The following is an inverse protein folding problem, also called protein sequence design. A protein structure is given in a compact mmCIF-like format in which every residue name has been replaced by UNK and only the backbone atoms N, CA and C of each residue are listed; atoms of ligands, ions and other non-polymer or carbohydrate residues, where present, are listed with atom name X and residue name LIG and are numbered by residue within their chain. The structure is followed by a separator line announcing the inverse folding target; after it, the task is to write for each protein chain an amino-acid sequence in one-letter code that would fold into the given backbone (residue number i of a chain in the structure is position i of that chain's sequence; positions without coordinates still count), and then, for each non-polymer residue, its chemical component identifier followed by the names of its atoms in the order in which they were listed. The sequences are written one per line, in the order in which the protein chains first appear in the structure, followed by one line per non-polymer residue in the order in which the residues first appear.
data_IF_215134743614
#
_entry.id   IF_215134743614
#
_cell.length_a   1.000
_cell.length_b   1.000
_cell.length_c   1.000
_cell.angle_alpha   90.00
_cell.angle_beta   90.00
_cell.angle_gamma   90.00
#
_symmetry.space_group_name_H-M   'P 1'
#
loop_
_entity.id
_entity.type
_entity.pdbx_description
1 polymer ?
#
# COMPACT_ATOMS: atom_id res chain seq x y z
N UNK A 1 13.04 23.29 -6.11
CA UNK A 1 12.66 23.38 -4.97
C UNK A 1 11.28 22.93 -5.58
N UNK A 2 10.50 21.61 -5.28
CA UNK A 2 9.67 21.68 -5.44
C UNK A 2 8.01 22.19 -4.94
N UNK A 3 7.37 22.49 -5.16
CA UNK A 3 6.54 23.35 -4.17
C UNK A 3 5.77 22.34 -3.17
N UNK A 4 6.09 22.91 -2.20
CA UNK A 4 4.92 22.20 -1.21
C UNK A 4 3.75 22.99 -1.92
N UNK A 5 3.18 21.82 -2.48
CA UNK A 5 1.43 22.09 -3.30
C UNK A 5 0.69 22.48 -1.52
N UNK A 6 0.32 23.46 -1.17
CA UNK A 6 -0.84 23.97 0.01
C UNK A 6 -2.35 23.04 0.03
N UNK A 7 -2.25 22.33 0.03
CA UNK A 7 -3.57 21.72 0.06
C UNK A 7 -5.05 22.28 0.19
N UNK A 8 -5.77 22.32 -0.11
CA UNK A 8 -6.84 22.76 0.44
C UNK A 8 -7.17 22.33 1.41
N UNK A 9 -7.86 22.62 2.43
CA UNK A 9 -8.39 21.89 4.14
C UNK A 9 -9.96 21.56 3.37
N UNK A 10 -9.81 20.45 3.88
CA UNK A 10 -11.11 19.47 3.46
C UNK A 10 -11.08 18.74 1.72
N UNK A 11 -10.12 19.19 0.99
CA UNK A 11 -9.71 18.18 -0.41
C UNK A 11 -9.15 16.31 -0.21
N UNK A 12 -9.91 15.64 -0.42
CA UNK A 12 -9.45 14.20 -0.35
C UNK A 12 -8.29 13.61 -1.05
N UNK A 13 -7.12 13.13 -0.13
CA UNK A 13 -6.27 12.94 -0.53
C UNK A 13 -6.09 12.13 -1.70
N UNK A 14 -6.97 11.62 -2.01
CA UNK A 14 -7.29 10.91 -3.02
C UNK A 14 -9.03 10.96 -3.40
N UNK A 15 -8.82 10.88 -5.28
CA UNK A 15 -9.86 10.88 -5.51
C UNK A 15 -10.15 9.96 -6.75
N UNK A 16 -10.97 9.05 -6.59
CA UNK A 16 -11.23 7.75 -8.23
C UNK A 16 -12.52 7.93 -7.96
N UNK A 17 -12.79 8.33 -9.48
CA UNK A 17 -14.03 8.27 -10.41
C UNK A 17 -14.09 7.06 -11.79
N UNK A 18 -15.25 6.63 -11.26
CA UNK A 18 -15.42 5.56 -12.31
C UNK A 18 -14.07 4.86 -12.96
N UNK A 19 -13.35 4.62 -12.19
CA UNK A 19 -11.84 3.81 -12.60
C UNK A 19 -12.11 2.76 -13.58
N UNK A 20 -11.56 2.14 -14.64
CA UNK A 20 -11.94 0.93 -15.18
C UNK A 20 -10.53 0.83 -15.83
N UNK A 21 -10.14 -0.23 -16.02
CA UNK A 21 -8.84 -0.75 -16.14
C UNK A 21 -9.13 -2.09 -16.85
N UNK A 22 -8.65 -2.63 -17.91
CA UNK A 22 -8.42 -3.49 -19.14
C UNK A 22 -6.82 -4.35 -19.70
N UNK A 23 -6.75 -5.23 -19.75
CA UNK A 23 -5.98 -6.15 -20.23
C UNK A 23 -6.00 -7.02 -21.05
N UNK A 24 -5.84 -6.69 -22.24
CA UNK A 24 -5.84 -7.57 -23.58
C UNK A 24 -7.87 -8.38 -23.65
N UNK A 25 -8.20 -7.18 -23.37
CA UNK A 25 -9.79 -6.95 -23.56
C UNK A 25 -10.25 -7.69 -22.32
N UNK A 26 -9.62 -8.36 -20.98
CA UNK A 26 -10.31 -8.93 -19.68
C UNK A 26 -10.38 -7.74 -18.68
N UNK A 27 -11.19 -7.67 -18.08
CA UNK A 27 -11.54 -6.49 -17.09
C UNK A 27 -11.08 -6.74 -15.77
N UNK A 28 -10.00 -5.61 -15.32
CA UNK A 28 -9.34 -6.17 -14.02
C UNK A 28 -10.13 -5.65 -13.11
N UNK A 29 -10.58 -4.02 -13.57
CA UNK A 29 -11.34 -2.94 -12.34
C UNK A 29 -12.33 -2.67 -13.61
N UNK A 30 -13.88 -2.11 -12.66
CA UNK A 30 -14.74 -1.55 -13.52
C UNK A 30 -15.21 -0.89 -12.61
N UNK A 31 -15.38 0.62 -13.13
CA UNK A 31 -16.44 1.78 -12.63
C UNK A 31 -16.34 1.66 -10.78
N UNK A 32 -14.62 1.84 -10.40
CA UNK A 32 -14.31 1.93 -9.50
C UNK A 32 -14.39 3.33 -8.51
N UNK A 33 -15.26 3.42 -7.61
CA UNK A 33 -15.61 5.01 -6.98
C UNK A 33 -15.21 5.13 -5.31
N UNK A 34 -14.47 6.04 -5.56
CA UNK A 34 -14.37 6.56 -3.74
C UNK A 34 -13.10 7.27 -3.83
N UNK A 35 -13.26 7.96 -2.42
CA UNK A 35 -12.55 8.99 -2.25
C UNK A 35 -11.76 8.43 -0.45
N UNK A 36 -10.38 9.40 -0.09
CA UNK A 36 -9.93 9.09 1.15
C UNK A 36 -9.16 10.69 1.33
N UNK A 37 -9.52 10.53 2.61
CA UNK A 37 -8.63 11.93 3.41
C UNK A 37 -7.53 11.23 4.00
N UNK A 38 -6.79 12.53 4.93
CA UNK A 38 -5.21 12.22 5.16
C UNK A 38 -5.53 11.68 6.24
N UNK A 39 -4.56 11.03 7.09
CA UNK A 39 -4.57 9.88 7.91
C UNK A 39 -5.39 8.36 8.19
N UNK A 40 -6.32 8.17 7.02
CA UNK A 40 -7.02 7.14 7.27
C UNK A 40 -5.76 6.19 6.92
N UNK A 41 -6.54 5.17 7.39
CA UNK A 41 -5.86 3.77 7.15
C UNK A 41 -7.03 3.01 6.41
N UNK A 42 -6.64 1.99 4.94
CA UNK A 42 -7.35 1.65 4.43
C UNK A 42 -7.01 -0.06 4.18
N UNK A 43 -7.79 -1.10 4.36
CA UNK A 43 -7.24 -2.52 4.18
C UNK A 43 -8.37 -1.99 2.67
N UNK A 44 -7.67 -2.80 1.26
CA UNK A 44 -8.02 -3.01 -0.02
C UNK A 44 -8.31 -4.85 0.52
N UNK A 45 -9.60 -5.19 0.86
CA UNK A 45 -9.40 -6.80 0.59
C UNK A 45 -10.34 -7.35 -0.35
N UNK A 46 -10.01 -8.75 -0.65
CA UNK A 46 -10.81 -9.05 -2.07
C UNK A 46 -9.80 -10.72 -2.49
N UNK A 47 -10.60 -11.38 -2.65
CA UNK A 47 -9.45 -13.04 -3.81
C UNK A 47 -8.25 -12.44 -4.31
N UNK A 48 -7.75 -13.40 -4.97
CA UNK A 48 -6.45 -12.75 -6.15
C UNK A 48 -7.31 -13.08 -6.95
N UNK A 49 -6.49 -12.24 -7.94
CA UNK A 49 -6.74 -11.53 -9.17
C UNK A 49 -8.31 -10.62 -9.09
N UNK A 50 -8.66 -9.88 -7.91
CA UNK A 50 -9.37 -9.30 -7.80
C UNK A 50 -9.14 -7.45 -8.40
N UNK A 51 -7.49 -7.22 -8.68
CA UNK A 51 -8.07 -6.03 -9.00
C UNK A 51 -7.03 -5.17 -7.66
N UNK A 52 -6.57 -5.64 -6.56
CA UNK A 52 -6.03 -4.84 -5.55
C UNK A 52 -4.59 -4.15 -6.52
N UNK A 53 -3.73 -4.88 -6.69
CA UNK A 53 -2.63 -4.58 -7.19
C UNK A 53 -2.34 -3.27 -8.52
N UNK A 54 -3.78 -4.01 -9.38
CA UNK A 54 -4.31 -2.75 -10.50
C UNK A 54 -4.64 -1.71 -9.66
N UNK A 55 -5.30 -1.33 -9.13
CA UNK A 55 -5.91 -0.35 -8.01
C UNK A 55 -4.55 0.35 -7.81
N UNK A 56 -3.80 -0.11 -7.41
CA UNK A 56 -2.41 0.85 -6.53
C UNK A 56 -1.65 1.23 -7.85
N UNK A 57 -1.30 0.14 -8.79
CA UNK A 57 -0.44 0.79 -10.12
C UNK A 57 -0.97 2.05 -11.00
N UNK A 58 -2.24 2.06 -10.44
CA UNK A 58 -3.11 3.37 -11.17
C UNK A 58 -2.98 4.61 -10.76
N UNK A 59 -3.36 3.89 -9.50
CA UNK A 59 -3.26 4.87 -7.93
C UNK A 59 -1.77 5.80 -7.80
N UNK A 60 -0.91 4.95 -8.54
CA UNK A 60 0.32 5.52 -8.33
C UNK A 60 1.32 5.83 -9.59
N UNK A 61 0.38 6.03 -10.67
CA UNK A 61 0.81 5.91 -11.73
C UNK A 61 1.63 5.69 -12.68
N UNK A 62 1.62 4.32 -12.37
CA UNK A 62 2.62 3.49 -13.37
C UNK A 62 1.54 2.65 -13.68
N UNK A 63 0.89 2.70 -13.50
CA UNK A 63 -0.23 2.07 -14.70
C UNK A 63 -1.37 3.40 -15.48
N UNK A 64 -1.71 3.16 -16.84
CA UNK A 64 -2.83 4.44 -16.98
C UNK A 64 -4.04 3.57 -17.18
N UNK A 65 -4.90 4.29 -16.26
CA UNK A 65 -6.79 3.54 -16.56
C UNK A 65 -7.46 3.84 -17.84
N UNK A 66 -7.96 2.79 -18.25
CA UNK A 66 -8.72 2.55 -19.80
C UNK A 66 -9.92 3.73 -19.99
N UNK A 67 -10.32 3.62 -18.84
CA UNK A 67 -11.44 4.98 -18.45
C UNK A 67 -11.57 5.28 -17.01
N UNK A 68 -12.18 6.47 -16.87
CA UNK A 68 -12.50 7.36 -15.34
C UNK A 68 -11.12 7.68 -15.16
N UNK A 69 -11.29 8.47 -13.76
CA UNK A 69 -10.32 9.69 -13.47
C UNK A 69 -9.93 9.26 -12.08
N UNK A 70 -8.67 9.11 -11.88
CA UNK A 70 -8.14 9.30 -10.24
C UNK A 70 -7.01 10.87 -10.14
N UNK A 71 -7.50 11.67 -9.38
CA UNK A 71 -6.96 12.94 -8.98
C UNK A 71 -5.65 12.26 -7.30
N UNK A 72 -4.94 12.99 -7.06
CA UNK A 72 -4.20 12.86 -6.04
C UNK A 72 -4.01 14.44 -5.28
N UNK A 73 -4.31 15.01 -4.42
CA UNK A 73 -4.62 16.57 -4.17
C UNK A 73 -5.26 17.35 -5.26
N UNK A 74 -6.39 16.63 -5.85
CA UNK A 74 -7.08 17.41 -7.31
C UNK A 74 -5.97 17.34 -8.61
N UNK A 75 -4.92 16.83 -8.50
CA UNK A 75 -4.32 16.83 -9.56
C UNK A 75 -3.69 15.33 -10.24
N UNK A 76 -3.48 15.02 -11.42
CA UNK A 76 -3.36 13.90 -11.66
C UNK A 76 -2.66 12.82 -11.26
N UNK A 77 -2.40 11.66 -10.92
CA UNK A 77 -1.10 10.53 -10.55
C UNK A 77 0.02 11.09 -11.99
N UNK A 78 1.03 10.96 -11.48
CA UNK A 78 2.16 11.05 -11.69
C UNK A 78 3.00 12.12 -11.71
N UNK A 79 4.10 11.89 -11.12
CA UNK A 79 4.65 13.29 -11.04
C UNK A 79 5.00 13.27 -9.20
N UNK A 80 3.90 13.12 -8.89
CA UNK A 80 3.75 13.40 -7.44
C UNK A 80 4.57 12.36 -6.71
N UNK A 81 5.61 13.31 -5.82
CA UNK A 81 6.40 12.90 -4.93
C UNK A 81 5.70 12.39 -3.67
N UNK A 82 4.40 12.67 -3.52
CA UNK A 82 3.69 12.46 -2.24
C UNK A 82 3.49 11.04 -2.11
N UNK A 83 3.23 9.82 -2.87
CA UNK A 83 2.94 9.09 -3.29
C UNK A 83 4.08 7.78 -3.01
N UNK A 84 4.02 7.15 -2.28
CA UNK A 84 5.10 5.67 -2.47
C UNK A 84 4.11 4.48 -2.76
N UNK A 85 4.41 3.76 -3.71
CA UNK A 85 4.44 2.50 -3.61
C UNK A 85 5.39 1.19 -3.11
N UNK A 86 4.82 0.23 -2.36
CA UNK A 86 5.25 -0.57 -2.11
C UNK A 86 4.72 -2.17 -2.78
N UNK A 87 5.68 -2.48 -3.75
CA UNK A 87 5.15 -3.70 -4.22
C UNK A 87 5.61 -4.61 -3.15
N UNK A 88 4.70 -5.94 -3.78
CA UNK A 88 4.94 -7.60 -3.31
C UNK A 88 5.93 -7.93 -3.33
N UNK A 89 6.81 -8.21 -2.06
CA UNK A 89 8.44 -8.84 -1.70
C UNK A 89 8.70 -9.57 -3.32
N UNK A 90 8.00 -10.28 -3.68
CA UNK A 90 8.11 -11.51 -4.66
C UNK A 90 8.37 -10.84 -5.47
N UNK A 91 8.15 -9.74 -5.99
CA UNK A 91 8.83 -8.46 -7.48
C UNK A 91 10.09 -7.62 -7.28
N UNK A 92 10.73 -8.03 -5.89
CA UNK A 92 11.68 -7.41 -6.28
C UNK A 92 13.31 -8.37 -5.53
N UNK A 93 14.08 -7.50 -6.87
CA UNK A 93 15.54 -8.46 -6.83
C UNK A 93 16.50 -7.83 -5.52
N UNK A 94 16.22 -9.27 -4.91
CA UNK A 94 17.05 -8.94 -3.39
C UNK A 94 18.78 -9.58 -3.45
N UNK A 95 18.97 -9.61 -4.16
CA UNK A 95 20.62 -9.91 -4.83
C UNK A 95 21.37 -8.76 -5.46
N UNK A 96 20.42 -7.85 -5.81
CA UNK A 96 20.70 -6.70 -6.01
C UNK A 96 22.16 -6.15 -4.84
N UNK A 97 23.03 -5.53 -5.29
CA UNK A 97 24.27 -5.02 -4.53
C UNK A 97 24.44 -4.12 -4.09
N UNK A 98 23.32 -3.37 -2.90
CA UNK A 98 22.69 -2.25 -2.44
C UNK A 98 22.44 -2.22 -0.65
N UNK A 99 23.13 -1.72 -0.21
CA UNK A 99 22.59 -1.68 1.36
C UNK A 99 21.90 -0.75 1.45
N UNK A 100 21.17 -1.09 3.45
CA UNK A 100 19.80 -0.33 3.66
C UNK A 100 19.44 1.08 2.98
N UNK A 101 20.78 1.66 3.50
CA UNK A 101 20.94 3.45 3.23
C UNK A 101 20.59 3.85 1.82
N UNK A 102 21.44 2.93 1.12
CA UNK A 102 21.40 3.13 -0.76
C UNK A 102 19.67 3.31 -0.90
N UNK A 103 19.27 2.01 -0.09
CA UNK A 103 17.42 2.26 -0.68
C UNK A 103 16.68 2.99 -0.08
N UNK A 104 17.26 3.62 0.87
CA UNK A 104 16.26 4.47 1.67
C UNK A 104 16.46 5.58 1.01
N UNK A 105 18.33 5.90 0.62
CA UNK A 105 18.28 7.18 -0.28
C UNK A 105 17.52 7.35 -1.25
N UNK A 106 16.90 5.93 -2.20
CA UNK A 106 16.48 6.27 -3.48
C UNK A 106 14.96 6.90 -3.37
N UNK A 107 14.36 6.62 -2.19
CA UNK A 107 13.35 7.81 -1.82
C UNK A 107 13.10 9.07 -1.77
N UNK A 108 14.99 9.66 -2.26
CA UNK A 108 14.90 10.72 -2.27
C UNK A 108 15.49 11.30 -3.44
N UNK A 109 15.57 10.32 -4.56
CA UNK A 109 16.09 10.67 -5.82
C UNK A 109 15.24 11.61 -6.81
N UNK A 110 13.76 11.44 -6.35
CA UNK A 110 12.78 12.39 -7.01
C UNK A 110 13.14 14.02 -6.90
N UNK A 111 13.64 14.45 -5.52
CA UNK A 111 14.11 15.30 -4.92
C UNK A 111 15.24 16.03 -5.27
N UNK A 112 16.17 15.22 -5.78
CA UNK A 112 17.48 15.61 -5.74
C UNK A 112 17.82 15.70 -7.64
N UNK A 113 17.18 15.02 -8.01
CA UNK A 113 16.96 15.29 -10.02
C UNK A 113 18.34 14.04 -10.18
N UNK A 114 18.08 14.45 -11.73
CA UNK A 114 18.85 13.52 -12.19
C UNK A 114 20.98 13.84 -12.56
N UNK A 115 21.23 14.95 -11.61
CA UNK A 115 22.49 14.94 -11.93
C UNK A 115 23.10 15.88 -9.95
N UNK A 116 21.95 15.39 -9.67
CA UNK A 116 22.87 16.55 -8.09
C UNK A 116 23.34 15.13 -7.21
N UNK A 117 24.32 14.79 -6.29
CA UNK A 117 24.33 14.08 -5.30
C UNK A 117 24.16 14.49 -3.98
N UNK A 118 23.39 13.81 -2.93
CA UNK A 118 22.69 14.11 -2.24
C UNK A 118 23.60 14.88 -1.31
N UNK A 119 22.98 15.48 -0.63
CA UNK A 119 23.41 16.49 0.57
C UNK A 119 23.07 16.16 1.68
N UNK A 120 23.84 16.98 2.84
CA UNK A 120 24.07 16.52 4.27
C UNK A 120 22.36 16.60 4.82
N UNK A 121 21.45 17.41 4.53
CA UNK A 121 20.03 17.38 4.53
C UNK A 121 19.48 15.80 3.89
N UNK A 122 19.68 15.57 2.61
CA UNK A 122 18.97 14.24 2.12
C UNK A 122 19.30 12.76 3.27
N UNK A 123 20.96 13.07 4.01
CA UNK A 123 20.99 11.95 4.63
C UNK A 123 20.45 11.77 5.99
N UNK A 124 19.90 13.43 6.65
CA UNK A 124 19.47 13.41 7.56
C UNK A 124 18.27 13.19 7.63
N UNK A 125 17.13 13.25 6.14
CA UNK A 125 15.56 12.38 6.27
C UNK A 125 16.19 10.58 6.40
N UNK A 126 17.05 10.17 5.49
CA UNK A 126 17.19 9.07 5.78
C UNK A 126 17.61 7.89 6.88
N UNK A 127 18.95 9.06 8.40
CA UNK A 127 18.52 8.76 9.15
C UNK A 127 17.44 8.93 9.96
N UNK A 128 16.78 9.64 10.24
CA UNK A 128 15.03 9.94 10.73
C UNK A 128 14.26 8.79 10.30
N UNK A 129 14.07 8.70 9.13
CA UNK A 129 13.58 7.52 8.12
C UNK A 129 14.01 5.86 8.87
N UNK A 130 15.29 5.62 8.75
CA UNK A 130 15.18 4.25 9.33
C UNK A 130 15.16 4.31 11.07
N UNK A 131 15.42 5.59 11.99
CA UNK A 131 15.15 5.11 13.43
C UNK A 131 13.95 5.08 13.17
N UNK A 132 12.93 5.61 12.29
CA UNK A 132 11.19 5.38 12.51
C UNK A 132 11.05 4.18 12.75
N UNK A 133 11.52 3.03 11.65
CA UNK A 133 11.19 1.89 10.93
C UNK A 133 12.72 0.89 12.26
N UNK A 134 13.13 1.49 13.34
CA UNK A 134 14.36 0.39 14.13
C UNK A 134 15.02 -0.49 12.97
N UNK A 135 15.58 0.71 12.00
CA UNK A 135 16.92 -0.50 11.31
C UNK A 135 17.97 0.33 10.83
N UNK A 136 18.34 1.80 12.12
CA UNK A 136 19.39 2.45 12.19
C UNK A 136 20.84 1.58 12.28
N UNK A 137 21.02 0.57 13.13
CA UNK A 137 21.90 -0.30 13.14
C UNK A 137 22.08 -0.90 12.34
N UNK A 138 21.33 -1.38 10.84
CA UNK A 138 21.77 -2.15 9.93
C UNK A 138 21.79 -1.19 8.41
N UNK A 139 21.91 0.25 8.69
CA UNK A 139 22.40 1.14 7.87
C UNK A 139 22.94 0.68 6.68
N UNK A 140 24.21 0.07 6.76
CA UNK A 140 25.23 -0.41 6.18
C UNK A 140 24.94 -2.09 5.24
N UNK A 141 24.13 -2.80 6.12
CA UNK A 141 23.75 -4.26 5.85
C UNK A 141 23.39 -4.34 4.23
N UNK A 142 23.59 -5.33 3.61
CA UNK A 142 23.35 -5.67 2.33
C UNK A 142 21.63 -6.17 2.77
N UNK A 143 20.84 -5.80 1.47
CA UNK A 143 19.49 -6.04 0.99
C UNK A 143 19.50 -7.53 1.58
N UNK A 144 19.62 -8.44 0.97
CA UNK A 144 19.77 -9.91 0.86
C UNK A 144 20.27 -9.94 1.84
N UNK A 145 20.41 -9.69 2.89
CA UNK A 145 20.93 -10.16 4.78
C UNK A 145 19.97 -9.93 5.36
N UNK A 146 18.71 -9.29 5.44
CA UNK A 146 17.51 -8.86 5.82
C UNK A 146 16.24 -9.79 5.96
N UNK A 147 15.77 -10.06 7.32
CA UNK A 147 14.69 -10.49 7.95
C UNK A 147 13.42 -10.08 6.54
N UNK A 148 12.25 -10.68 6.46
CA UNK A 148 11.11 -10.21 5.90
C UNK A 148 11.04 -9.31 6.18
N UNK A 149 10.71 -9.35 7.98
CA UNK A 149 9.89 -7.81 8.61
C UNK A 149 10.84 -6.53 8.25
N UNK A 150 12.49 -6.92 8.07
CA UNK A 150 13.67 -5.93 7.99
C UNK A 150 13.65 -5.74 6.52
N UNK A 151 13.60 -6.13 5.55
CA UNK A 151 13.31 -6.01 4.34
C UNK A 151 11.80 -4.83 3.89
N UNK A 152 10.71 -5.47 4.71
CA UNK A 152 9.50 -4.67 4.47
C UNK A 152 9.42 -2.88 5.51
N UNK A 153 10.02 -3.40 6.48
CA UNK A 153 10.46 -1.75 7.41
C UNK A 153 11.38 -0.74 6.20
N UNK A 154 12.44 -1.63 5.62
CA UNK A 154 13.57 -1.18 4.76
C UNK A 154 12.41 0.03 3.53
N UNK A 155 11.42 -0.49 3.05
CA UNK A 155 10.50 0.31 2.08
C UNK A 155 9.80 1.29 2.49
N UNK A 156 9.12 0.88 3.85
CA UNK A 156 8.52 1.75 4.79
C UNK A 156 9.64 3.11 4.92
N UNK A 157 11.02 2.80 5.31
CA UNK A 157 11.43 4.15 5.48
C UNK A 157 11.89 4.43 4.27
N UNK A 158 12.12 3.76 2.91
CA UNK A 158 12.33 4.74 1.72
C UNK A 158 10.98 5.64 1.30
N UNK A 159 9.64 4.84 1.64
CA UNK A 159 9.19 5.76 1.67
C UNK A 159 8.50 6.83 2.02
N UNK A 160 9.68 6.91 3.63
CA UNK A 160 9.30 8.28 4.75
C UNK A 160 10.12 8.79 4.15
N UNK A 161 11.46 8.78 3.81
CA UNK A 161 12.51 9.51 3.44
C UNK A 161 12.27 9.86 2.10
N UNK A 162 11.34 9.15 1.23
CA UNK A 162 10.55 10.37 0.40
C UNK A 162 9.61 11.53 0.25
N UNK A 163 9.18 11.84 1.85
CA UNK A 163 8.42 12.18 2.31
C UNK A 163 7.03 12.04 1.94
N UNK A 164 6.54 10.57 1.88
CA UNK A 164 4.97 10.16 1.30
C UNK A 164 3.76 10.73 1.99
N UNK A 165 2.86 10.96 1.94
CA UNK A 165 1.61 11.53 2.32
C UNK A 165 0.72 10.42 2.18
N UNK A 166 0.75 9.23 1.02
CA UNK A 166 -0.33 8.46 0.65
C UNK A 166 1.18 7.19 0.38
N UNK A 167 0.90 6.37 1.44
CA UNK A 167 1.76 4.95 0.80
C UNK A 167 0.99 4.12 0.80
N UNK A 168 1.04 3.13 -0.67
CA UNK A 168 0.31 1.99 -1.32
C UNK A 168 1.19 1.02 -0.80
N UNK A 169 0.60 -0.51 -0.15
CA UNK A 169 1.15 -1.35 0.54
C UNK A 169 0.70 -2.92 -0.08
N UNK A 170 1.51 -3.75 -1.09
CA UNK A 170 0.83 -4.78 -1.89
C UNK A 170 0.89 -6.01 -1.33
N UNK A 171 0.40 -6.33 -0.06
CA UNK A 171 0.34 -7.79 0.85
C UNK A 171 1.63 -7.62 1.57
N UNK A 172 2.12 -6.62 2.12
CA UNK A 172 3.11 -6.68 3.31
C UNK A 172 3.59 -7.58 4.28
N UNK A 173 2.21 -7.95 4.53
CA UNK A 173 2.16 -9.43 5.53
C UNK A 173 2.39 -9.85 5.00
N UNK A 174 2.21 -10.42 4.10
CA UNK A 174 2.49 -11.95 3.47
C UNK A 174 3.81 -12.30 3.67
N UNK A 175 3.76 -13.74 3.96
CA UNK A 175 4.97 -14.33 4.25
C UNK A 175 5.99 -14.23 5.29
N UNK A 176 5.40 -12.91 6.26
CA UNK A 176 6.09 -13.09 7.81
C UNK A 176 5.54 -13.88 9.29
N UNK A 177 6.32 -14.01 9.76
CA UNK A 177 6.14 -14.30 11.21
C UNK A 177 5.35 -13.75 12.00
N UNK A 178 4.66 -14.17 12.82
CA UNK A 178 3.72 -13.39 13.93
C UNK A 178 4.52 -12.17 14.01
N UNK A 179 5.36 -12.16 15.21
CA UNK A 179 6.06 -10.98 15.60
C UNK A 179 6.65 -10.07 14.91
N UNK A 180 6.99 -10.28 13.38
CA UNK A 180 7.33 -9.37 12.39
C UNK A 180 5.95 -9.26 12.20
N UNK A 181 4.87 -9.81 11.51
CA UNK A 181 3.78 -8.74 11.37
C UNK A 181 2.71 -7.77 12.36
N UNK A 182 2.90 -8.47 13.51
CA UNK A 182 2.62 -7.34 14.68
C UNK A 182 3.41 -6.19 14.94
N UNK A 183 4.66 -6.30 14.68
CA UNK A 183 5.95 -5.25 14.43
C UNK A 183 5.26 -4.30 13.16
N UNK A 184 5.44 -4.92 12.29
CA UNK A 184 4.95 -3.88 10.90
C UNK A 184 3.38 -2.89 11.07
N UNK A 185 2.53 -3.87 11.79
CA UNK A 185 0.92 -3.32 12.22
C UNK A 185 1.47 -2.21 13.37
N UNK A 186 2.25 -2.25 14.49
CA UNK A 186 2.69 -1.25 15.19
C UNK A 186 3.18 0.09 14.70
N UNK A 187 4.17 -0.33 13.35
CA UNK A 187 5.12 1.11 12.60
C UNK A 187 3.65 1.12 12.20
N UNK A 188 2.64 0.89 11.24
CA UNK A 188 1.50 1.75 11.02
C UNK A 188 0.85 2.12 11.66
N UNK A 189 0.50 2.08 13.24
CA UNK A 189 0.16 3.04 13.72
C UNK A 189 0.80 4.10 13.87
N UNK A 190 2.18 4.13 13.98
CA UNK A 190 3.06 4.96 14.21
C UNK A 190 3.07 6.11 12.85
N UNK A 191 2.99 5.35 11.98
CA UNK A 191 2.89 6.33 10.82
C UNK A 191 1.24 7.50 10.59
N UNK A 192 0.53 6.67 11.33
CA UNK A 192 -0.92 7.38 11.65
C UNK A 192 -0.51 8.99 12.40
N UNK A 193 0.42 8.60 13.37
CA UNK A 193 0.36 10.00 14.26
C UNK A 193 1.46 11.05 13.52
N UNK A 194 2.00 10.59 12.47
CA UNK A 194 2.85 11.39 11.09
C UNK A 194 1.51 12.15 9.97
N UNK A 195 0.42 11.65 10.05
CA UNK A 195 -0.59 11.96 9.16
C UNK A 195 -0.34 11.30 8.22
N UNK A 196 0.39 10.39 8.11
CA UNK A 196 0.76 9.40 6.63
C UNK A 196 -0.64 8.87 6.11
N UNK A 197 -1.42 8.68 4.86
CA UNK A 197 -2.67 7.63 4.78
C UNK A 197 -2.09 6.71 4.53
N UNK A 198 -2.44 5.34 4.68
CA UNK A 198 -1.92 4.12 3.82
C UNK A 198 -2.76 3.38 3.40
N UNK A 199 -2.88 2.63 2.30
CA UNK A 199 -3.77 1.67 1.90
C UNK A 199 -2.56 1.02 1.39
N UNK A 200 -3.63 -0.72 2.16
CA UNK A 200 -2.48 -2.13 2.52
C UNK A 200 -3.81 -2.90 1.43
N UNK A 201 -3.22 -3.35 0.61
CA UNK A 201 -3.90 -4.87 0.16
C UNK A 201 -3.49 -6.20 0.96
N UNK A 202 -4.50 -6.78 0.92
CA UNK A 202 -4.61 -8.10 1.96
C UNK A 202 -5.17 -9.14 1.53
N UNK A 203 -5.54 -10.78 2.06
CA UNK A 203 -6.44 -11.32 1.69
C UNK A 203 -6.84 -11.77 2.95
N UNK A 204 -6.21 -11.50 4.19
CA UNK A 204 -6.68 -11.60 5.63
C UNK A 204 -7.73 -10.34 5.88
N UNK A 205 -9.06 -10.76 6.60
CA UNK A 205 -9.91 -10.46 6.25
C UNK A 205 -9.90 -9.70 7.90
N UNK A 206 -9.32 -10.51 9.17
CA UNK A 206 -9.68 -10.46 10.57
C UNK A 206 -8.69 -9.58 11.01
N UNK A 207 -7.23 -9.71 10.16
CA UNK A 207 -6.41 -8.49 10.65
C UNK A 207 -7.10 -7.23 9.85
N UNK A 208 -7.48 -7.25 8.82
CA UNK A 208 -8.01 -5.76 8.07
C UNK A 208 -9.14 -5.46 8.93
N UNK A 209 -10.01 -5.82 9.81
CA UNK A 209 -11.09 -6.03 10.64
C UNK A 209 -10.73 -4.93 11.95
N UNK A 210 -9.06 -5.37 12.70
CA UNK A 210 -8.48 -5.03 13.62
C UNK A 210 -8.30 -3.73 13.76
N UNK A 211 -7.23 -3.75 12.19
CA UNK A 211 -6.71 -2.65 12.68
C UNK A 211 -6.65 -1.60 11.64
N UNK A 212 -7.40 -1.81 10.80
CA UNK A 212 -7.65 -0.91 9.83
C UNK A 212 -9.00 0.09 10.22
N UNK A 213 -9.31 1.63 10.07
CA UNK A 213 -10.07 2.27 9.87
C UNK A 213 -11.73 1.88 8.80
N UNK A 214 -10.98 1.55 7.56
CA UNK A 214 -12.19 1.45 7.09
C UNK A 214 -11.31 0.17 6.03
N UNK A 215 -12.50 -0.49 5.62
CA UNK A 215 -12.17 -1.88 4.56
C UNK A 215 -12.53 -1.26 3.10
N UNK A 216 -12.04 -1.97 1.97
CA UNK A 216 -12.61 -1.87 0.84
C UNK A 216 -12.68 -3.07 0.37
N UNK A 217 -13.57 -3.89 -0.09
CA UNK A 217 -13.90 -5.15 -0.42
C UNK A 217 -14.33 -4.44 -2.27
N UNK A 218 -13.36 -6.01 -2.71
CA UNK A 218 -12.88 -5.10 -4.05
C UNK A 218 -12.83 -6.45 -4.85
N UNK A 219 -13.58 -6.73 -6.15
CA UNK A 219 -13.92 -7.86 -6.64
C UNK A 219 -13.86 -7.42 -8.33
N UNK A 220 -13.17 -7.00 -8.93
CA UNK A 220 -13.17 -6.10 -9.97
C UNK A 220 -13.84 -4.99 -10.02
N UNK A 221 -15.09 -5.34 -9.26
CA UNK A 221 -15.72 -3.60 -9.09
C UNK A 221 -15.55 -3.67 -7.05
N UNK A 222 -15.98 -2.62 -6.68
CA UNK A 222 -16.06 -2.27 -5.31
C UNK A 222 -17.45 -2.61 -4.87
N UNK A 223 -17.47 -3.63 -3.93
CA UNK A 223 -18.23 -4.27 -3.22
C UNK A 223 -19.10 -3.32 -2.22
N UNK A 224 -18.38 -3.00 -1.22
CA UNK A 224 -18.41 -2.45 -0.20
C UNK A 224 -17.11 -1.60 -0.08
N UNK A 225 -17.41 -0.49 0.89
CA UNK A 225 -16.39 0.42 1.26
C UNK A 225 -16.81 1.16 2.58
N UNK A 226 -16.20 0.71 3.65
CA UNK A 226 -16.89 1.58 4.97
C UNK A 226 -15.89 1.15 5.89
N UNK A 227 -16.48 1.24 7.34
CA UNK A 227 -16.08 0.93 8.49
C UNK A 227 -16.05 -0.58 8.71
N UNK A 228 -15.11 -1.20 9.41
CA UNK A 228 -15.61 -3.14 9.40
C UNK A 228 -16.75 -3.25 9.84
N UNK A 229 -17.48 -2.85 10.62
CA UNK A 229 -18.52 -3.12 11.14
C UNK A 229 -19.65 -3.29 9.78
N UNK A 230 -19.48 -2.73 9.22
CA UNK A 230 -20.17 -2.48 8.45
C UNK A 230 -20.09 -3.08 6.80
N UNK A 231 -19.07 -3.59 6.60
CA UNK A 231 -18.61 -4.26 5.61
C UNK A 231 -18.18 -6.18 5.84
N UNK A 232 -18.30 -6.67 6.89
CA UNK A 232 -18.10 -7.67 7.35
C UNK A 232 -19.30 -8.28 7.50
N UNK A 233 -20.65 -7.98 6.57
CA UNK A 233 -21.45 -8.90 6.83
C UNK A 233 -21.36 -10.14 5.57
N UNK A 234 -22.04 -11.22 6.02
CA UNK A 234 -22.00 -12.17 5.19
C UNK A 234 -22.24 -12.14 3.89
N UNK A 235 -23.62 -11.51 3.38
CA UNK A 235 -23.64 -11.16 1.81
C UNK A 235 -23.07 -10.42 1.11
N UNK A 236 -22.07 -9.41 1.82
CA UNK A 236 -21.11 -8.96 0.85
C UNK A 236 -19.76 -9.56 0.69
N UNK A 237 -19.41 -10.44 1.74
CA UNK A 237 -18.09 -11.26 1.73
C UNK A 237 -18.27 -12.37 0.90
N UNK A 238 -19.79 -13.04 0.62
CA UNK A 238 -20.25 -13.84 -0.17
C UNK A 238 -20.20 -13.22 -1.47
N UNK A 239 -20.55 -11.77 -2.02
CA UNK A 239 -20.06 -11.57 -3.42
C UNK A 239 -18.83 -10.92 -3.45
N UNK A 240 -17.81 -10.73 -2.61
CA UNK A 240 -16.69 -10.67 -2.87
C UNK A 240 -15.97 -11.80 -3.34
N UNK A 241 -16.31 -13.36 -2.41
CA UNK A 241 -15.42 -14.67 -2.60
C UNK A 241 -16.30 -15.36 -3.04
N UNK A 242 -17.27 -15.10 -3.06
CA UNK A 242 -18.38 -16.12 -4.40
C UNK A 242 -18.32 -17.44 -3.16
N UNK A 243 -18.58 -18.93 -3.43
CA UNK A 243 -18.22 -19.81 -3.00
C UNK A 243 -17.19 -20.02 -1.91
N UNK A 244 -16.03 -19.63 -1.80
CA UNK A 244 -14.52 -19.97 -1.69
C UNK A 244 -14.73 -19.31 0.01
N UNK A 245 -15.89 -18.86 0.72
CA UNK A 245 -15.95 -18.36 1.78
C UNK A 245 -16.42 -19.53 2.99
N UNK A 246 -15.88 -20.12 4.15
CA UNK A 246 -15.76 -21.05 4.76
C UNK A 246 -15.76 -20.07 5.95
N UNK A 247 -17.26 -20.09 6.90
CA UNK A 247 -17.39 -19.97 8.31
C UNK A 247 -17.14 -21.19 9.21
N UNK A 248 -16.07 -21.11 10.25
CA UNK A 248 -15.72 -22.31 11.16
C UNK A 248 -16.66 -21.94 12.28
N UNK A 249 -16.69 -22.97 13.02
CA UNK A 249 -17.65 -23.39 14.23
C UNK A 249 -17.40 -22.39 14.97
N UNK A 250 -15.69 -21.50 14.82
CA UNK A 250 -15.79 -20.65 16.09
C UNK A 250 -15.78 -19.02 15.38
N UNK A 251 -16.50 -18.87 14.33
CA UNK A 251 -16.58 -17.84 13.56
C UNK A 251 -15.50 -17.16 12.74
N UNK A 252 -14.65 -18.14 12.98
CA UNK A 252 -13.61 -17.58 11.84
C UNK A 252 -13.91 -18.03 10.49
N UNK A 253 -13.33 -16.48 9.61
CA UNK A 253 -13.63 -16.58 8.31
C UNK A 253 -12.36 -16.96 7.76
N UNK A 254 -12.22 -18.32 6.91
CA UNK A 254 -11.40 -18.96 6.12
C UNK A 254 -11.80 -19.12 4.49
N UNK A 255 -10.85 -18.39 3.94
CA UNK A 255 -11.05 -17.73 2.55
C UNK A 255 -10.03 -19.34 1.55
N UNK A 256 -10.80 -20.74 1.10
CA UNK A 256 -10.71 -21.38 0.24
C UNK A 256 -9.62 -20.91 -0.86
N UNK A 257 -8.33 -20.80 -0.86
CA UNK A 257 -7.94 -20.61 -2.21
C UNK A 257 -7.14 -21.99 -3.02
N UNK A 258 -7.80 -22.89 -3.03
CA UNK A 258 -7.84 -23.88 -3.67
C UNK A 258 -8.48 -23.90 -5.74
N UNK A 259 -7.49 -23.29 -5.94
CA UNK A 259 -7.95 -23.64 -7.35
C UNK A 259 -8.43 -24.59 -7.84
N UNK A 260 -9.51 -25.19 -8.03
CA UNK A 260 -10.10 -26.27 -9.26
C UNK A 260 -9.07 -26.19 -10.27
N UNK A 261 -8.49 -27.58 -10.06
CA UNK A 261 -7.77 -27.48 -11.49
C UNK A 261 -8.69 -27.96 -12.88
N UNK A 262 -8.81 -27.56 -13.55
CA UNK A 262 -9.52 -27.78 -14.94
C UNK A 262 -8.31 -27.58 -16.12
#
# INVERSE_FOLDING_TARGET
MYPHIHHEPNQPILDVRDLTVRYNGRMALEKVTFHLHEGERIAVVGPNGAGKSTLFQVVSGVLQPSAGEVKIFGSRPGGHVCIAYIPQRSQVDWNFPVNVADVVMMGRSAKLGLLNWPHKKDWEYVHRALEIVELSDLASRQIRQLSGGQQQRMFIARALAQEAELMLMDEPLSGLDTPSQEGLLNLLDTLRTQNVTVMVATHDLDQAARHFDRIMLLNHRMIAFDVPQNVMHTEQLVQAYGGRLKIDPEGTMLVDDCCPRE
#
